data_IF_774218159196
#
_entry.id   IF_774218159196
#
_cell.length_a   1.000
_cell.length_b   1.000
_cell.length_c   1.000
_cell.angle_alpha   90.00
_cell.angle_beta   90.00
_cell.angle_gamma   90.00
#
_symmetry.space_group_name_H-M   'P 1'
#
loop_
_entity.id
_entity.type
_entity.pdbx_description
1 polymer ?
#
# COMPACT_ATOMS: atom_id res chain seq x y z
N UNK A 1 17.64 -29.56 -47.22
CA UNK A 1 17.05 -29.59 -47.97
C UNK A 1 15.81 -28.66 -47.92
N UNK A 2 16.11 -27.15 -47.64
CA UNK A 2 15.92 -25.85 -48.45
C UNK A 2 14.15 -25.15 -48.68
N UNK A 3 14.69 -24.19 -47.98
CA UNK A 3 13.60 -23.03 -48.58
C UNK A 3 12.61 -22.82 -48.57
N UNK A 4 11.18 -21.98 -48.82
CA UNK A 4 11.43 -20.18 -49.06
C UNK A 4 10.61 -19.77 -48.40
N UNK A 5 10.82 -18.39 -47.48
CA UNK A 5 11.13 -17.12 -47.59
C UNK A 5 9.40 -16.51 -48.80
N UNK A 6 8.86 -16.41 -48.24
CA UNK A 6 7.75 -15.24 -48.48
C UNK A 6 7.74 -13.98 -48.27
N UNK A 7 8.39 -13.18 -48.66
CA UNK A 7 7.83 -11.48 -49.20
C UNK A 7 6.71 -10.51 -48.52
N UNK A 8 7.48 -9.62 -48.18
CA UNK A 8 6.57 -8.57 -48.02
C UNK A 8 6.53 -7.50 -49.01
N UNK A 9 4.61 -6.70 -48.58
CA UNK A 9 4.51 -5.91 -49.64
C UNK A 9 5.20 -4.31 -49.77
N UNK A 10 5.89 -4.16 -50.51
CA UNK A 10 5.87 -2.55 -50.53
C UNK A 10 5.04 -1.63 -50.43
N UNK A 11 5.23 -0.74 -49.37
CA UNK A 11 4.61 0.65 -49.61
C UNK A 11 5.56 1.77 -50.25
N UNK A 12 5.07 2.42 -51.21
CA UNK A 12 5.80 3.58 -51.50
C UNK A 12 6.19 4.50 -51.17
N UNK A 13 7.37 4.88 -51.35
CA UNK A 13 8.40 6.35 -50.85
C UNK A 13 7.44 7.40 -51.84
N UNK A 14 6.82 8.40 -51.22
CA UNK A 14 7.32 9.90 -51.86
C UNK A 14 6.34 11.14 -50.90
N UNK A 15 7.54 12.26 -51.47
CA UNK A 15 7.47 13.12 -51.08
C UNK A 15 8.01 14.39 -49.68
N UNK A 16 8.96 14.05 -49.65
CA UNK A 16 9.87 15.60 -49.51
C UNK A 16 9.88 16.07 -48.07
N UNK A 17 11.30 17.05 -47.61
CA UNK A 17 11.69 17.16 -46.17
C UNK A 17 11.18 17.95 -45.32
N UNK A 18 10.64 17.87 -44.26
CA UNK A 18 10.37 18.95 -43.43
C UNK A 18 11.56 19.20 -42.44
N UNK A 19 12.43 19.95 -42.34
CA UNK A 19 13.67 20.40 -41.73
C UNK A 19 13.66 19.83 -40.22
N UNK A 20 14.29 18.78 -40.21
CA UNK A 20 14.91 18.47 -38.36
C UNK A 20 15.96 19.34 -38.46
N UNK A 21 15.73 20.30 -37.28
CA UNK A 21 16.98 20.75 -36.57
C UNK A 21 16.69 20.30 -34.72
N UNK A 22 17.27 18.91 -35.05
CA UNK A 22 17.71 18.45 -33.58
C UNK A 22 19.05 18.77 -33.46
N UNK A 23 19.66 19.22 -32.63
CA UNK A 23 20.88 19.20 -32.19
C UNK A 23 20.82 17.72 -31.29
N UNK A 24 21.61 17.03 -32.11
CA UNK A 24 22.34 15.34 -31.43
C UNK A 24 23.25 16.20 -31.06
N UNK A 25 23.67 15.48 -30.24
CA UNK A 25 25.16 15.18 -29.57
C UNK A 25 25.96 14.08 -30.39
N UNK A 26 26.93 14.23 -30.52
CA UNK A 26 27.03 13.05 -32.23
C UNK A 26 27.80 12.13 -31.44
N UNK A 27 27.35 11.47 -30.46
CA UNK A 27 27.75 10.30 -29.85
C UNK A 27 26.54 9.44 -29.86
N UNK A 28 25.02 9.87 -29.73
CA UNK A 28 24.02 8.80 -29.52
C UNK A 28 23.35 8.20 -30.82
N UNK A 29 23.49 7.35 -30.77
CA UNK A 29 22.76 5.93 -32.07
C UNK A 29 21.30 6.56 -32.55
N UNK A 30 21.22 6.74 -33.96
CA UNK A 30 20.10 7.24 -34.37
C UNK A 30 18.76 6.44 -34.01
N UNK A 31 17.37 6.46 -33.46
CA UNK A 31 17.03 6.55 -32.28
C UNK A 31 16.91 6.55 -30.86
N UNK A 32 18.55 7.58 -30.08
CA UNK A 32 17.97 7.24 -28.65
C UNK A 32 17.30 8.17 -27.96
N UNK A 33 16.20 7.75 -27.80
CA UNK A 33 15.34 7.76 -26.36
C UNK A 33 15.66 8.17 -25.01
N UNK A 34 15.98 8.93 -24.40
CA UNK A 34 16.39 8.76 -22.92
C UNK A 34 15.20 8.56 -22.20
N UNK A 35 15.19 7.25 -21.91
CA UNK A 35 15.12 7.10 -20.83
C UNK A 35 14.83 7.83 -19.03
N UNK A 36 13.21 8.08 -18.92
CA UNK A 36 13.00 9.23 -17.94
C UNK A 36 13.27 7.93 -16.65
N UNK A 37 12.95 8.88 -15.08
CA UNK A 37 13.13 7.70 -13.90
C UNK A 37 11.62 7.37 -13.83
N UNK A 38 10.02 8.02 -14.19
CA UNK A 38 8.86 8.26 -14.42
C UNK A 38 8.77 6.88 -15.67
N UNK A 39 9.53 6.95 -16.84
CA UNK A 39 9.54 5.53 -17.22
C UNK A 39 9.95 4.17 -16.67
N UNK A 40 11.54 4.30 -15.88
CA UNK A 40 11.61 3.22 -15.42
C UNK A 40 10.62 2.74 -14.41
N UNK A 41 10.31 3.50 -13.36
CA UNK A 41 9.21 3.17 -12.61
C UNK A 41 7.58 2.43 -13.20
N UNK A 42 7.43 3.38 -13.96
CA UNK A 42 6.54 2.63 -15.02
C UNK A 42 6.53 1.00 -15.78
N UNK A 43 8.09 0.96 -15.82
CA UNK A 43 8.46 -0.17 -15.91
C UNK A 43 8.53 -1.31 -14.95
N UNK A 44 8.29 -1.01 -13.36
CA UNK A 44 8.40 -1.81 -12.16
C UNK A 44 6.95 -2.94 -11.73
N UNK A 45 7.30 -3.83 -11.66
CA UNK A 45 5.95 -4.67 -11.02
C UNK A 45 5.29 -4.08 -10.06
N UNK A 46 5.74 -2.84 -9.44
CA UNK A 46 4.81 -2.44 -8.43
C UNK A 46 4.25 -1.18 -8.96
N UNK A 47 4.36 -0.32 -9.89
CA UNK A 47 3.67 0.35 -11.24
C UNK A 47 2.44 -0.51 -11.81
N UNK A 48 2.90 -1.41 -12.65
CA UNK A 48 2.35 -2.33 -13.68
C UNK A 48 1.34 -3.55 -12.92
N UNK A 49 1.44 -3.85 -11.97
CA UNK A 49 0.44 -4.92 -10.72
C UNK A 49 -0.23 -4.60 -9.73
N UNK A 50 0.00 -3.53 -8.99
CA UNK A 50 -0.40 -2.46 -7.94
C UNK A 50 -0.45 -1.36 -7.40
N UNK A 51 -0.84 -0.67 -8.70
CA UNK A 51 -1.32 0.76 -8.84
C UNK A 51 -2.60 0.52 -9.44
N UNK A 52 -3.18 1.39 -8.98
CA UNK A 52 -4.75 1.42 -9.12
C UNK A 52 -5.27 2.68 -9.15
N UNK A 53 -6.51 3.08 -10.10
CA UNK A 53 -7.52 4.02 -9.26
C UNK A 53 -7.92 3.59 -8.26
N UNK A 54 -8.89 4.20 -7.44
CA UNK A 54 -9.70 3.94 -6.21
C UNK A 54 -10.66 3.37 -6.50
N UNK A 55 -11.47 3.39 -7.82
CA UNK A 55 -12.57 2.08 -8.39
C UNK A 55 -12.04 1.07 -8.52
N UNK A 56 -11.02 0.94 -9.57
CA UNK A 56 -10.62 -0.56 -9.79
C UNK A 56 -10.11 -1.05 -8.59
N UNK A 57 -9.57 -0.02 -7.42
CA UNK A 57 -9.07 -1.06 -5.67
C UNK A 57 -10.10 -1.73 -5.52
N UNK A 58 -11.32 -1.01 -5.06
CA UNK A 58 -12.51 -1.33 -5.12
C UNK A 58 -13.41 -2.14 -5.22
N UNK A 59 -13.05 -2.36 -6.46
CA UNK A 59 -13.89 -3.55 -7.43
C UNK A 59 -13.08 -4.61 -7.00
N UNK A 60 -11.46 -5.13 -7.29
CA UNK A 60 -11.02 -5.96 -7.30
C UNK A 60 -11.37 -6.74 -5.25
N UNK A 61 -11.44 -5.87 -4.52
CA UNK A 61 -11.89 -6.14 -3.20
C UNK A 61 -13.37 -6.98 -2.75
N UNK A 62 -14.32 -6.30 -3.85
CA UNK A 62 -15.40 -6.48 -4.38
C UNK A 62 -15.60 -8.22 -4.91
N UNK A 63 -14.51 -8.14 -6.06
CA UNK A 63 -14.39 -9.58 -6.44
C UNK A 63 -14.04 -10.63 -5.72
N UNK A 64 -13.00 -10.37 -4.94
CA UNK A 64 -12.40 -11.26 -3.84
C UNK A 64 -13.27 -11.45 -2.91
N UNK A 65 -13.72 -10.60 -2.22
CA UNK A 65 -14.72 -10.83 -1.23
C UNK A 65 -15.82 -11.57 -1.89
N UNK A 66 -16.73 -11.44 -3.25
CA UNK A 66 -17.79 -11.91 -3.74
C UNK A 66 -17.56 -13.79 -3.49
N UNK A 67 -16.39 -14.01 -4.66
CA UNK A 67 -16.15 -15.24 -4.28
C UNK A 67 -15.42 -15.99 -3.47
N UNK A 68 -15.23 -15.46 -2.13
CA UNK A 68 -14.95 -15.98 -0.76
C UNK A 68 -16.45 -16.06 -0.60
N UNK A 69 -17.73 -15.26 -0.33
CA UNK A 69 -18.91 -15.68 -0.01
C UNK A 69 -19.37 -16.34 -0.60
N UNK A 70 -19.45 -16.36 -1.92
CA UNK A 70 -19.78 -17.76 -3.17
C UNK A 70 -19.09 -19.38 -2.56
N UNK A 71 -17.92 -19.28 -2.06
CA UNK A 71 -17.75 -20.20 -1.25
C UNK A 71 -18.24 -21.09 -0.38
N UNK A 72 -18.54 -19.74 0.96
CA UNK A 72 -18.57 -20.10 2.36
C UNK A 72 -20.18 -20.61 2.45
N UNK A 73 -20.77 -19.69 1.32
CA UNK A 73 -22.05 -20.05 1.29
C UNK A 73 -22.42 -21.55 0.82
N UNK A 74 -21.92 -21.90 -0.16
CA UNK A 74 -21.82 -23.54 -0.86
C UNK A 74 -21.10 -24.46 -0.02
N UNK A 75 -20.50 -24.30 1.12
CA UNK A 75 -19.82 -24.86 2.21
C UNK A 75 -21.02 -25.13 3.20
N UNK A 76 -21.57 -24.29 3.38
CA UNK A 76 -22.93 -23.69 4.69
C UNK A 76 -23.69 -24.20 4.38
N UNK A 77 -24.63 -24.27 2.95
CA UNK A 77 -25.59 -25.03 2.16
C UNK A 77 -25.51 -26.20 2.18
N UNK A 78 -24.30 -27.22 2.05
CA UNK A 78 -23.87 -28.53 2.15
C UNK A 78 -23.72 -29.08 3.49
N UNK A 79 -22.77 -28.16 4.61
CA UNK A 79 -23.15 -28.31 5.88
C UNK A 79 -24.88 -28.32 6.68
N UNK A 80 -25.60 -27.60 6.16
CA UNK A 80 -27.02 -27.91 6.50
C UNK A 80 -27.45 -28.95 5.97
N UNK A 81 -27.15 -28.74 4.65
CA UNK A 81 -27.94 -30.45 4.22
C UNK A 81 -27.83 -31.57 4.74
N UNK A 82 -26.41 -32.04 5.27
CA UNK A 82 -25.63 -33.32 6.13
C UNK A 82 -26.32 -33.22 6.96
N UNK A 83 -26.83 -32.01 8.14
CA UNK A 83 -27.41 -31.94 9.54
C UNK A 83 -28.93 -31.64 9.73
N UNK A 84 -29.38 -31.90 8.29
CA UNK A 84 -30.91 -31.15 8.31
C UNK A 84 -31.65 -32.23 9.16
N UNK A 85 -31.60 -33.44 9.19
CA UNK A 85 -32.14 -34.31 10.17
C UNK A 85 -31.97 -34.10 11.93
N UNK A 86 -30.97 -33.80 11.97
CA UNK A 86 -30.24 -33.60 13.28
C UNK A 86 -30.66 -31.76 14.12
N UNK A 87 -31.04 -30.98 13.21
CA UNK A 87 -30.65 -29.71 13.24
C UNK A 87 -32.42 -29.63 13.73
N UNK A 88 -32.46 -28.44 14.72
CA UNK A 88 -33.60 -27.77 15.52
C UNK A 88 -33.45 -26.48 14.48
N UNK A 89 -35.24 -25.57 14.20
CA UNK A 89 -35.27 -24.63 13.72
C UNK A 89 -34.33 -23.60 13.94
N UNK A 90 -34.28 -23.27 15.74
CA UNK A 90 -33.81 -22.26 16.48
C UNK A 90 -32.21 -22.29 15.97
N UNK A 91 -31.78 -23.49 16.21
CA UNK A 91 -30.60 -23.91 15.46
C UNK A 91 -29.99 -23.51 14.20
N UNK A 92 -30.74 -23.57 13.36
CA UNK A 92 -30.97 -22.96 11.62
C UNK A 92 -30.91 -21.54 11.91
N UNK A 93 -32.04 -21.21 12.53
CA UNK A 93 -32.23 -19.55 12.17
C UNK A 93 -31.09 -18.91 13.34
N UNK A 94 -29.92 -19.89 14.28
CA UNK A 94 -28.79 -19.10 14.80
C UNK A 94 -27.91 -19.13 13.46
N UNK A 95 -27.79 -20.09 13.08
CA UNK A 95 -26.41 -20.58 12.26
C UNK A 95 -26.70 -19.54 11.00
N UNK A 96 -27.48 -19.23 10.07
CA UNK A 96 -27.99 -18.22 9.68
C UNK A 96 -27.80 -17.34 9.68
N UNK A 97 -28.07 -16.60 11.11
CA UNK A 97 -27.69 -14.77 11.57
C UNK A 97 -26.02 -15.17 12.08
N UNK A 98 -25.25 -15.95 12.54
CA UNK A 98 -24.01 -16.18 13.26
C UNK A 98 -22.95 -16.97 12.62
N UNK A 99 -23.43 -17.39 11.38
CA UNK A 99 -22.48 -17.59 10.36
C UNK A 99 -22.80 -17.50 9.25
N UNK A 100 -22.87 -16.03 9.20
CA UNK A 100 -23.23 -15.39 8.39
C UNK A 100 -21.73 -14.73 7.34
N UNK A 101 -21.30 -15.06 6.13
CA UNK A 101 -20.19 -14.26 5.50
C UNK A 101 -19.44 -12.89 5.85
N UNK A 102 -18.60 -12.74 5.86
CA UNK A 102 -17.86 -11.09 5.88
C UNK A 102 -18.44 -10.48 4.95
N UNK A 103 -18.78 -9.23 4.90
CA UNK A 103 -18.83 -7.76 4.26
C UNK A 103 -17.18 -7.91 3.82
N UNK A 104 -17.26 -6.93 2.75
CA UNK A 104 -15.93 -6.24 2.02
C UNK A 104 -15.72 -5.18 3.22
N UNK A 105 -16.44 -4.51 3.57
CA UNK A 105 -15.64 -3.62 5.19
C UNK A 105 -15.13 -4.41 6.29
N UNK A 106 -15.74 -4.80 6.68
CA UNK A 106 -15.38 -6.35 7.97
C UNK A 106 -14.21 -6.85 7.67
N UNK A 107 -14.18 -7.17 6.32
CA UNK A 107 -12.74 -8.03 5.89
C UNK A 107 -11.55 -7.22 5.59
N UNK A 108 -12.10 -5.89 4.97
CA UNK A 108 -10.45 -4.36 4.83
C UNK A 108 -10.77 -4.21 6.25
N UNK A 109 -11.38 -4.06 7.68
CA UNK A 109 -11.30 -3.47 9.00
C UNK A 109 -10.32 -4.77 9.76
N UNK A 110 -10.30 -6.14 9.80
CA UNK A 110 -9.63 -7.01 9.75
C UNK A 110 -8.59 -7.20 8.98
N UNK A 111 -7.86 -6.85 8.38
CA UNK A 111 -6.64 -6.82 7.47
C UNK A 111 -6.05 -5.69 7.78
N UNK A 112 -6.51 -4.54 7.85
CA UNK A 112 -6.04 -3.23 8.55
C UNK A 112 -5.52 -3.55 10.18
N UNK A 113 -6.06 -4.03 11.04
CA UNK A 113 -5.76 -4.29 12.21
C UNK A 113 -4.85 -5.59 12.78
N UNK A 114 -4.43 -6.47 11.48
CA UNK A 114 -3.24 -7.64 11.29
C UNK A 114 -2.30 -6.88 10.86
N UNK A 115 -2.40 -5.93 9.89
CA UNK A 115 -1.44 -5.05 9.03
C UNK A 115 -0.65 -4.10 10.13
N UNK A 116 -1.31 -3.62 10.81
CA UNK A 116 -0.86 -3.11 12.51
C UNK A 116 0.09 -3.90 13.13
N UNK A 117 -0.96 -5.35 13.14
CA UNK A 117 0.22 -6.03 14.23
C UNK A 117 1.28 -6.67 13.04
N UNK A 118 1.49 -6.77 12.26
CA UNK A 118 2.61 -7.39 11.12
C UNK A 118 3.73 -5.89 11.73
N UNK A 119 3.11 -4.18 11.27
CA UNK A 119 4.34 -3.55 11.52
C UNK A 119 4.62 -3.61 13.46
N UNK A 120 3.83 -4.11 14.42
CA UNK A 120 4.23 -3.51 15.56
C UNK A 120 5.50 -5.16 16.04
N UNK A 121 4.91 -6.48 15.48
CA UNK A 121 5.95 -7.44 15.77
C UNK A 121 7.40 -7.07 14.75
N UNK A 122 7.00 -6.79 13.64
CA UNK A 122 8.26 -6.67 13.05
C UNK A 122 9.47 -5.49 13.80
N UNK A 123 8.49 -4.50 14.57
CA UNK A 123 8.99 -3.40 15.26
C UNK A 123 9.75 -4.35 16.61
N UNK A 124 9.27 -4.99 17.11
CA UNK A 124 9.39 -6.03 18.33
C UNK A 124 10.90 -6.30 17.86
N UNK A 125 10.56 -7.34 17.19
CA UNK A 125 12.12 -7.83 16.54
C UNK A 125 13.38 -6.84 16.34
N UNK A 126 12.63 -5.75 16.25
CA UNK A 126 14.04 -5.36 16.21
C UNK A 126 14.58 -5.08 14.50
N UNK A 127 13.68 -5.13 13.76
CA UNK A 127 13.83 -5.58 12.07
C UNK A 127 14.22 -3.94 11.51
N UNK A 128 15.18 -4.15 10.20
CA UNK A 128 15.15 -2.72 9.63
C UNK A 128 13.52 -2.20 9.11
N UNK A 129 13.68 -0.86 8.75
CA UNK A 129 12.75 -0.65 8.63
C UNK A 129 11.81 -0.39 7.20
N UNK A 130 12.83 -0.92 5.77
CA UNK A 130 12.55 -1.10 4.75
C UNK A 130 11.86 -2.64 5.10
N UNK A 131 12.29 -3.13 5.57
CA UNK A 131 11.80 -5.00 6.18
C UNK A 131 10.41 -4.38 6.80
N UNK A 132 9.92 -3.88 7.34
CA UNK A 132 8.87 -3.41 8.13
C UNK A 132 7.57 -3.47 7.20
N UNK A 133 8.12 -2.32 6.24
CA UNK A 133 7.74 -1.63 4.96
C UNK A 133 7.23 -2.86 3.77
N UNK A 134 8.04 -3.92 3.88
CA UNK A 134 7.50 -4.76 2.99
C UNK A 134 7.14 -5.83 3.54
N UNK A 135 6.89 -6.04 5.02
CA UNK A 135 5.86 -7.18 5.72
C UNK A 135 4.46 -6.91 5.68
N UNK A 136 3.94 -4.92 5.94
CA UNK A 136 3.17 -4.49 5.23
C UNK A 136 2.39 -4.25 4.03
N UNK A 137 3.82 -4.12 3.46
CA UNK A 137 3.21 -4.19 2.03
C UNK A 137 2.59 -5.89 1.24
N UNK A 138 3.40 -6.69 1.32
CA UNK A 138 3.26 -8.00 1.23
C UNK A 138 1.89 -8.18 2.10
N UNK A 139 1.86 -8.52 3.25
CA UNK A 139 0.63 -8.62 3.93
C UNK A 139 -0.66 -8.36 3.52
N UNK A 140 -0.62 -6.81 2.78
CA UNK A 140 -2.18 -6.31 2.22
C UNK A 140 -2.08 -6.39 0.89
N UNK A 141 -1.20 -6.51 0.15
CA UNK A 141 -1.46 -7.36 -1.13
C UNK A 141 -1.77 -8.82 -1.43
N UNK A 142 -1.57 -9.90 -0.09
CA UNK A 142 -1.72 -10.76 -0.30
C UNK A 142 -3.76 -11.01 -0.16
N UNK A 143 -3.71 -10.05 0.72
CA UNK A 143 -5.14 -9.87 0.94
C UNK A 143 -6.35 -8.87 -0.38
N UNK A 144 -5.78 -8.69 -1.16
CA UNK A 144 -6.26 -7.87 -1.84
C UNK A 144 -6.86 -9.42 -3.22
N UNK A 145 -5.82 -10.02 -3.41
CA UNK A 145 -6.50 -11.41 -4.00
C UNK A 145 -6.76 -12.75 -3.31
N UNK A 146 -6.82 -12.63 -1.84
CA UNK A 146 -7.24 -13.68 -1.46
C UNK A 146 -8.29 -13.09 -0.15
N UNK A 147 -9.27 -13.62 0.60
CA UNK A 147 -10.38 -13.49 1.70
C UNK A 147 -9.60 -14.01 2.95
N UNK A 148 -9.52 -12.61 3.84
CA UNK A 148 -9.56 -13.42 5.31
C UNK A 148 -10.43 -14.65 5.95
N UNK A 149 -11.54 -14.69 4.70
CA UNK A 149 -12.41 -15.77 5.33
C UNK A 149 -11.91 -17.31 4.40
N UNK A 150 -10.91 -17.59 3.47
CA UNK A 150 -9.79 -18.21 2.78
C UNK A 150 -8.68 -18.61 3.70
N UNK A 151 -8.04 -17.67 4.02
CA UNK A 151 -7.03 -17.50 5.33
C UNK A 151 -7.11 -16.47 6.00
N UNK A 152 -6.68 -17.41 7.41
CA UNK A 152 -6.48 -16.68 8.21
C UNK A 152 -5.24 -15.83 8.67
N UNK A 153 -5.49 -14.73 8.83
CA UNK A 153 -4.48 -13.31 9.15
C UNK A 153 -3.54 -13.95 10.40
N UNK A 154 -3.57 -14.31 10.99
CA UNK A 154 -3.07 -14.57 12.33
C UNK A 154 -1.72 -15.67 11.53
N UNK A 155 -2.16 -16.27 10.47
CA UNK A 155 -0.85 -17.63 10.14
C UNK A 155 -0.23 -17.07 9.33
N UNK A 156 -0.56 -15.81 8.78
CA UNK A 156 -0.05 -15.25 7.78
C UNK A 156 1.35 -14.20 8.18
N UNK A 157 0.83 -13.68 9.39
CA UNK A 157 1.92 -12.85 10.15
C UNK A 157 3.04 -12.76 10.12
N UNK A 158 3.46 -13.65 10.71
CA UNK A 158 5.09 -14.54 10.61
C UNK A 158 6.05 -15.06 9.30
N UNK A 159 5.15 -15.74 8.73
CA UNK A 159 5.32 -16.18 7.35
C UNK A 159 5.53 -15.13 6.23
N UNK A 160 4.46 -13.84 6.49
CA UNK A 160 4.88 -12.44 5.72
C UNK A 160 6.26 -11.48 6.28
N UNK A 161 5.94 -11.93 7.29
CA UNK A 161 7.62 -10.76 7.88
C UNK A 161 8.84 -11.37 7.44
N UNK A 162 8.53 -13.07 7.56
CA UNK A 162 9.99 -14.00 7.08
C UNK A 162 10.64 -14.02 5.58
N UNK A 163 9.15 -13.45 4.80
CA UNK A 163 9.16 -13.26 3.52
C UNK A 163 9.94 -12.08 2.82
N UNK A 164 9.46 -10.93 3.80
CA UNK A 164 9.86 -9.36 3.93
C UNK A 164 11.61 -9.38 3.99
N UNK A 165 12.28 -10.32 5.30
CA UNK A 165 13.16 -10.42 5.73
C UNK A 165 14.36 -11.13 4.26
N UNK A 166 13.54 -12.09 3.38
CA UNK A 166 14.61 -12.79 2.78
C UNK A 166 14.76 -11.50 1.49
N UNK A 167 13.49 -11.25 1.19
CA UNK A 167 13.20 -10.21 0.08
C UNK A 167 14.46 -8.98 0.50
N UNK A 168 14.14 -8.24 1.40
CA UNK A 168 15.05 -6.99 1.51
C UNK A 168 16.77 -7.40 1.87
N UNK A 169 17.04 -8.60 1.82
CA UNK A 169 18.44 -9.28 2.18
C UNK A 169 19.10 -9.14 3.25
N UNK A 170 18.27 -9.37 3.86
CA UNK A 170 18.33 -9.70 5.72
C UNK A 170 17.99 -10.93 6.24
N UNK A 171 19.59 -11.66 6.28
CA UNK A 171 19.64 -12.72 5.89
C UNK A 171 19.38 -13.62 7.94
N UNK A 172 18.22 -13.92 8.03
CA UNK A 172 17.92 -14.69 9.32
C UNK A 172 17.90 -16.26 9.10
N UNK A 173 18.30 -17.35 9.53
CA UNK A 173 17.90 -18.17 9.47
C UNK A 173 16.16 -18.51 10.27
N UNK A 174 15.44 -19.52 9.35
CA UNK A 174 13.94 -19.55 10.05
C UNK A 174 13.80 -20.24 11.21
N UNK A 175 15.24 -20.87 12.26
CA UNK A 175 15.07 -21.64 13.48
C UNK A 175 15.51 -20.19 14.39
N UNK A 176 16.01 -19.35 14.00
CA UNK A 176 16.37 -18.05 14.45
C UNK A 176 15.27 -17.39 14.96
N UNK A 177 14.64 -16.95 13.54
CA UNK A 177 13.19 -16.39 13.19
C UNK A 177 11.83 -17.06 13.99
N UNK A 178 12.00 -18.10 14.08
CA UNK A 178 10.61 -18.89 14.95
C UNK A 178 11.03 -18.51 16.10
N UNK A 179 12.15 -18.85 16.88
CA UNK A 179 12.91 -18.45 17.77
C UNK A 179 12.32 -17.16 18.76
N UNK A 180 12.96 -16.11 17.74
CA UNK A 180 12.67 -14.73 18.07
C UNK A 180 11.08 -14.01 17.97
N UNK A 181 10.11 -15.08 17.34
CA UNK A 181 8.78 -14.40 16.87
C UNK A 181 7.54 -15.65 17.92
N UNK A 182 8.68 -16.23 18.85
CA UNK A 182 7.84 -17.39 19.79
C UNK A 182 6.73 -18.29 18.62
N UNK A 183 7.09 -18.76 18.03
CA UNK A 183 6.31 -19.05 16.71
C UNK A 183 6.81 -20.55 16.64
N UNK A 184 5.91 -21.42 15.56
CA UNK A 184 6.80 -22.89 14.78
C UNK A 184 7.24 -22.85 13.55
N UNK A 185 8.03 -23.47 13.43
CA UNK A 185 9.48 -23.62 12.19
C UNK A 185 8.49 -23.66 10.81
N UNK A 186 7.57 -24.66 11.18
CA UNK A 186 6.49 -25.41 10.21
C UNK A 186 5.11 -24.57 9.80
N UNK A 187 4.83 -23.35 10.91
CA UNK A 187 3.85 -22.46 10.87
C UNK A 187 4.08 -21.54 9.72
N UNK A 188 5.40 -21.03 10.19
CA UNK A 188 6.32 -19.83 9.52
C UNK A 188 6.53 -20.56 7.68
N UNK A 189 6.69 -21.60 7.16
CA UNK A 189 6.90 -22.32 6.24
C UNK A 189 5.78 -22.76 5.34
N UNK A 190 4.48 -22.94 5.85
CA UNK A 190 3.37 -23.16 5.50
C UNK A 190 2.79 -22.49 4.13
N UNK A 191 2.46 -21.18 4.34
CA UNK A 191 2.30 -20.47 3.51
C UNK A 191 2.92 -19.61 2.47
N UNK A 192 4.32 -19.65 2.81
CA UNK A 192 5.51 -19.08 2.27
C UNK A 192 5.13 -18.95 0.38
N UNK A 193 5.05 -20.25 0.01
CA UNK A 193 5.15 -20.53 -1.44
C UNK A 193 3.68 -19.68 -1.91
N UNK A 194 2.48 -20.26 -1.08
CA UNK A 194 1.27 -19.22 -1.28
C UNK A 194 1.23 -18.05 -1.08
N UNK A 195 1.97 -17.04 -0.26
CA UNK A 195 2.36 -15.92 -0.02
C UNK A 195 2.84 -15.54 -1.77
N UNK A 196 4.10 -16.10 -1.94
CA UNK A 196 5.19 -15.52 -2.83
C UNK A 196 3.99 -15.93 -3.78
N UNK A 197 3.30 -16.37 -4.66
CA UNK A 197 2.33 -17.07 -5.79
C UNK A 197 1.49 -15.86 -5.67
N UNK A 198 0.63 -15.23 -4.77
CA UNK A 198 -0.40 -14.70 -4.50
C UNK A 198 0.32 -13.12 -4.60
N UNK A 199 1.69 -12.80 -4.14
CA UNK A 199 2.08 -11.32 -4.94
C UNK A 199 2.65 -11.45 -6.43
N UNK A 200 2.38 -12.33 -6.81
CA UNK A 200 2.99 -12.64 -8.52
C UNK A 200 4.21 -12.53 -8.79
N UNK A 201 4.71 -13.19 -7.55
CA UNK A 201 6.90 -13.10 -7.61
C UNK A 201 6.93 -11.83 -7.95
N UNK A 202 5.91 -10.66 -7.40
CA UNK A 202 6.99 -9.08 -7.37
C UNK A 202 7.08 -8.94 -5.85
N UNK A 203 8.41 -9.32 -5.72
CA UNK A 203 9.14 -8.94 -4.41
C UNK A 203 10.01 -7.63 -4.77
N UNK A 204 10.10 -7.26 -5.29
CA UNK A 204 10.71 -5.73 -5.21
C UNK A 204 9.74 -4.28 -4.87
N UNK A 205 9.79 -3.99 -3.86
CA UNK A 205 8.93 -3.10 -3.42
C UNK A 205 9.69 -1.51 -3.03
N UNK A 206 9.51 0.03 -3.93
CA UNK A 206 10.11 1.05 -4.07
C UNK A 206 9.27 1.52 -2.99
N UNK A 207 10.01 2.00 -1.94
CA UNK A 207 9.20 3.13 -0.75
C UNK A 207 9.77 3.78 -0.38
N UNK A 208 8.69 4.78 0.01
CA UNK A 208 8.80 6.60 0.38
C UNK A 208 9.88 6.80 0.82
N UNK A 209 10.47 5.97 1.66
CA UNK A 209 11.76 6.46 2.40
C UNK A 209 12.92 6.92 1.73
N UNK A 210 13.57 6.14 0.37
CA UNK A 210 13.97 6.27 -0.77
C UNK A 210 13.81 8.24 -1.27
N UNK A 211 12.84 8.23 -1.94
CA UNK A 211 12.59 9.58 -1.94
C UNK A 211 12.46 11.03 -1.01
N UNK A 212 12.39 10.26 0.49
CA UNK A 212 12.54 11.11 1.46
C UNK A 212 13.67 11.61 1.49
N UNK A 213 14.87 10.61 1.78
CA UNK A 213 16.57 10.81 1.85
C UNK A 213 16.35 11.57 0.17
N UNK A 214 16.37 11.27 -0.82
CA UNK A 214 16.59 12.56 -1.56
C UNK A 214 15.73 13.53 -1.93
N UNK A 215 14.66 14.10 -1.08
CA UNK A 215 13.75 15.39 -1.64
C UNK A 215 14.86 16.29 -0.17
N UNK A 216 15.29 15.52 0.92
CA UNK A 216 15.82 15.89 2.15
C UNK A 216 17.01 16.41 1.68
N UNK A 217 18.07 15.94 0.89
CA UNK A 217 19.12 16.55 0.39
C UNK A 217 18.91 17.82 -0.82
N UNK A 218 17.94 17.52 -1.76
CA UNK A 218 17.85 18.25 -3.04
C UNK A 218 17.08 19.67 -1.88
N UNK A 219 16.29 19.49 -0.88
CA UNK A 219 15.61 20.65 -0.29
C UNK A 219 17.28 21.77 0.51
N UNK A 220 17.95 20.67 0.78
CA UNK A 220 19.27 21.65 1.73
C UNK A 220 20.28 22.25 0.56
N UNK A 221 19.84 21.66 -0.40
CA UNK A 221 20.35 22.31 -1.85
C UNK A 221 20.29 23.61 -2.25
N UNK A 222 18.44 23.61 -2.43
CA UNK A 222 17.77 24.92 -3.19
C UNK A 222 17.60 25.53 -1.86
N UNK A 223 17.10 25.21 -0.69
CA UNK A 223 17.35 26.24 0.37
C UNK A 223 18.51 26.56 0.94
N UNK A 224 19.26 26.69 0.30
CA UNK A 224 20.88 26.67 1.57
C UNK A 224 20.85 28.09 1.96
N UNK A 225 21.59 28.27 2.97
CA UNK A 225 21.25 29.25 3.77
C UNK A 225 19.83 29.98 4.46
N UNK A 226 18.64 29.34 3.77
CA UNK A 226 17.33 29.28 4.78
C UNK A 226 17.21 28.72 5.77
N UNK A 227 17.26 27.48 5.51
CA UNK A 227 16.89 26.10 6.31
C UNK A 227 17.86 25.86 7.53
N UNK A 228 17.77 26.21 8.58
CA UNK A 228 18.63 24.86 10.14
C UNK A 228 18.38 23.95 9.76
N UNK A 229 19.68 22.91 9.49
CA UNK A 229 20.00 21.68 9.40
C UNK A 229 19.65 20.61 10.46
N UNK A 230 19.44 21.30 11.89
CA UNK A 230 19.27 20.60 13.26
C UNK A 230 17.54 20.43 13.08
N UNK A 231 17.14 21.53 12.61
CA UNK A 231 15.14 21.46 12.41
C UNK A 231 15.12 20.42 11.05
N UNK A 232 16.01 20.98 10.48
CA UNK A 232 15.50 19.31 9.39
C UNK A 232 15.47 18.22 9.40
N UNK A 233 16.34 18.21 10.11
CA UNK A 233 16.73 16.19 10.50
C UNK A 233 15.38 15.87 11.78
N UNK A 234 14.77 17.09 12.40
CA UNK A 234 13.89 16.19 13.58
C UNK A 234 12.25 16.55 12.40
N UNK A 235 12.23 17.17 10.92
CA UNK A 235 11.49 16.72 10.26
C UNK A 235 11.42 15.84 9.33
N UNK A 236 12.88 15.56 8.72
CA UNK A 236 13.10 13.94 8.22
C UNK A 236 12.82 12.86 9.69
N UNK A 237 12.82 12.47 10.96
CA UNK A 237 12.50 11.75 11.90
C UNK A 237 10.77 11.80 11.77
N UNK A 238 10.56 12.88 11.61
CA UNK A 238 9.11 12.63 11.68
C UNK A 238 7.93 11.95 10.59
N UNK A 239 8.70 12.77 9.12
CA UNK A 239 8.45 11.93 7.85
C UNK A 239 8.34 10.62 8.18
N UNK A 240 9.67 9.85 8.85
CA UNK A 240 9.81 8.69 8.36
C UNK A 240 8.83 7.66 9.02
N UNK A 241 8.30 8.48 10.69
CA UNK A 241 7.50 7.83 11.18
C UNK A 241 6.11 7.45 10.71
N UNK A 242 5.52 8.72 9.99
CA UNK A 242 4.30 8.86 8.66
C UNK A 242 4.62 8.46 7.62
N UNK A 243 5.16 8.04 7.27
CA UNK A 243 5.51 7.02 5.85
C UNK A 243 5.08 5.67 6.58
N UNK A 244 5.68 5.14 7.88
CA UNK A 244 5.40 4.35 8.10
C UNK A 244 3.79 3.97 8.65
N UNK A 245 3.60 4.76 9.19
CA UNK A 245 1.69 4.49 9.34
C UNK A 245 1.19 4.91 7.59
N UNK A 246 1.70 5.79 6.85
CA UNK A 246 0.88 6.13 5.80
C UNK A 246 0.82 4.55 4.48
N UNK A 247 2.00 3.57 4.90
CA UNK A 247 1.59 1.89 4.28
C UNK A 247 0.66 1.64 4.75
N UNK A 248 -0.05 1.79 6.32
CA UNK A 248 -1.03 1.21 6.43
C UNK A 248 -2.16 1.31 6.10
N UNK A 249 -1.95 2.33 5.20
CA UNK A 249 -3.19 3.06 3.82
C UNK A 249 -3.58 1.92 2.75
N UNK A 250 -4.55 2.78 2.10
CA UNK A 250 -4.52 2.50 0.54
C UNK A 250 -3.30 3.43 -0.21
N UNK A 251 -2.67 4.59 0.51
CA UNK A 251 -2.34 5.58 -0.48
C UNK A 251 -1.12 4.70 -1.57
N UNK A 252 -0.45 3.66 -0.99
CA UNK A 252 0.41 2.90 -1.63
C UNK A 252 0.21 2.09 -2.90
N UNK A 253 -1.30 2.14 -3.19
CA UNK A 253 -1.96 1.84 -4.25
C UNK A 253 -2.54 2.60 -5.39
N UNK A 254 -2.39 3.61 -4.66
CA UNK A 254 -3.31 5.23 -5.52
C UNK A 254 -1.90 6.49 -6.15
N UNK A 255 -0.54 5.96 -5.30
CA UNK A 255 -0.20 7.06 -5.40
C UNK A 255 1.61 6.82 -5.72
N UNK A 256 2.86 7.27 -6.22
CA UNK A 256 4.23 6.76 -6.39
C UNK A 256 4.95 6.91 -5.38
N UNK A 257 6.11 6.35 -4.65
CA UNK A 257 6.44 6.67 -3.61
C UNK A 257 7.28 8.32 -3.53
N UNK A 258 7.67 9.11 -4.37
CA UNK A 258 7.76 10.37 -4.71
C UNK A 258 6.58 10.86 -4.07
N UNK A 259 5.52 10.76 -4.38
CA UNK A 259 4.17 12.22 -4.45
C UNK A 259 3.91 11.66 -2.88
N UNK A 260 3.69 10.37 -2.67
CA UNK A 260 3.90 9.58 -1.19
C UNK A 260 4.31 10.51 0.13
N UNK A 261 5.95 10.77 -0.37
CA UNK A 261 6.65 11.56 0.08
C UNK A 261 6.59 12.78 0.24
N UNK A 262 6.55 13.87 -0.52
CA UNK A 262 5.83 14.97 -0.87
C UNK A 262 4.75 15.37 0.21
N UNK A 263 3.48 14.74 -0.11
CA UNK A 263 2.34 14.69 0.86
C UNK A 263 3.23 14.72 2.36
N UNK A 264 3.61 13.57 2.86
CA UNK A 264 4.16 13.44 4.39
C UNK A 264 4.51 14.79 4.28
N UNK A 265 5.69 15.53 4.03
CA UNK A 265 6.48 16.31 4.19
C UNK A 265 5.47 17.52 4.09
N UNK A 266 4.56 17.88 3.30
CA UNK A 266 3.34 18.91 3.68
C UNK A 266 2.70 18.87 4.69
N UNK A 267 2.64 17.66 4.62
CA UNK A 267 1.51 16.83 6.63
C UNK A 267 2.33 17.50 7.41
N UNK A 268 3.53 17.70 7.29
CA UNK A 268 4.83 17.79 8.23
C UNK A 268 5.10 19.68 8.56
N UNK A 269 5.10 20.02 7.01
CA UNK A 269 5.74 21.61 7.33
C UNK A 269 5.66 21.67 5.92
N UNK A 270 4.40 23.15 6.15
CA UNK A 270 3.36 23.02 4.65
C UNK A 270 4.59 24.10 4.11
N UNK A 271 4.77 24.87 5.48
CA UNK A 271 5.81 26.83 4.60
C UNK A 271 6.96 26.04 3.64
N UNK A 272 7.59 24.71 4.42
CA UNK A 272 8.94 24.49 4.21
C UNK A 272 8.65 24.03 2.66
N UNK A 273 7.75 22.90 2.68
CA UNK A 273 7.72 22.43 0.88
C UNK A 273 7.18 23.01 -0.15
N UNK A 274 6.24 24.23 0.67
CA UNK A 274 5.56 25.25 -0.86
C UNK A 274 6.79 25.96 -0.97
N UNK A 275 7.77 26.29 -0.33
CA UNK A 275 9.13 27.43 -0.25
C UNK A 275 9.61 26.72 -1.28
N UNK A 276 9.94 25.30 -1.21
CA UNK A 276 10.80 24.63 -1.81
C UNK A 276 10.09 24.13 -3.37
N UNK A 277 8.83 23.69 -3.59
CA UNK A 277 8.55 24.01 -4.69
C UNK A 277 8.32 24.60 -5.20
N UNK A 278 8.00 25.99 -5.01
CA UNK A 278 7.95 27.19 -5.52
C UNK A 278 9.65 27.78 -6.36
N UNK A 279 10.06 27.39 -5.53
CA UNK A 279 11.56 27.63 -6.01
C UNK A 279 12.34 26.65 -6.84
N UNK A 280 11.99 25.61 -6.80
CA UNK A 280 12.49 24.49 -7.78
C UNK A 280 11.20 24.44 -9.29
N UNK A 281 10.31 24.73 -8.84
CA UNK A 281 9.22 24.51 -10.19
C UNK A 281 8.37 25.85 -10.64
N UNK A 282 9.00 27.06 -9.88
CA UNK A 282 8.25 27.98 -10.24
C UNK A 282 8.93 28.34 -11.54
N UNK A 283 8.09 29.04 -12.36
CA UNK A 283 8.47 29.72 -13.55
C UNK A 283 8.99 30.86 -12.86
N UNK A 284 10.93 31.20 -13.39
CA UNK A 284 11.59 32.53 -12.36
C UNK A 284 10.39 33.57 -12.80
N UNK A 285 9.57 34.03 -11.57
CA UNK A 285 9.20 35.62 -11.66
C UNK A 285 10.27 36.80 -11.61
N UNK A 286 12.08 36.07 -12.05
CA UNK A 286 12.58 37.18 -11.56
C UNK A 286 13.33 37.92 -13.33
N UNK A 287 12.42 37.39 -13.67
CA UNK A 287 12.36 38.54 -15.33
C UNK A 287 11.69 39.40 -16.02
N UNK A 288 11.26 40.19 -14.94
CA UNK A 288 10.52 41.01 -15.01
C UNK A 288 10.72 42.48 -14.47
N UNK A 289 11.81 42.71 -13.07
CA UNK A 289 11.87 43.39 -11.93
C UNK A 289 12.94 44.38 -11.84
N UNK A 290 13.87 43.90 -12.74
CA UNK A 290 15.92 44.53 -13.03
C UNK A 290 15.61 45.92 -13.48
N UNK A 291 14.66 45.81 -14.30
CA UNK A 291 14.47 46.75 -15.57
C UNK A 291 14.25 48.18 -15.78
N UNK A 292 13.66 47.81 -14.69
CA UNK A 292 12.78 49.04 -14.43
C UNK A 292 13.57 50.32 -13.40
N UNK A 293 14.84 50.42 -13.10
CA UNK A 293 15.55 51.25 -12.48
C UNK A 293 17.37 51.30 -12.92
N UNK A 294 17.11 52.07 -14.52
CA UNK A 294 18.32 52.89 -14.74
C UNK A 294 18.23 53.04 -16.02
N UNK A 295 17.08 54.00 -16.51
CA UNK A 295 17.54 55.39 -17.70
C UNK A 295 17.20 56.02 -17.37
N UNK A 296 17.42 57.20 -17.01
CA UNK A 296 17.62 58.42 -17.13
C UNK A 296 18.56 58.93 -17.97
N UNK A 297 18.78 59.14 -19.43
CA UNK A 297 19.71 59.80 -20.34
C UNK A 297 20.62 59.08 -20.99
N UNK A 298 20.63 59.27 -22.25
CA UNK A 298 20.53 59.40 -23.32
C UNK A 298 21.19 59.35 -24.70
N UNK A 299 20.89 59.81 -25.54
CA UNK A 299 20.49 60.24 -26.98
C UNK A 299 21.44 58.96 -27.79
N UNK A 300 20.56 58.86 -28.53
CA UNK A 300 20.22 58.38 -30.71
C UNK A 300 21.54 57.60 -31.52
N UNK A 301 20.77 56.34 -32.12
CA UNK A 301 21.06 56.09 -33.01
C UNK A 301 22.12 54.93 -32.94
N UNK A 302 21.86 53.44 -33.25
CA UNK A 302 21.99 52.79 -34.56
C UNK A 302 21.28 51.96 -34.89
N UNK A 303 20.92 50.85 -35.79
CA UNK A 303 19.73 50.03 -36.41
C UNK A 303 20.48 48.60 -36.31
N UNK A 304 19.69 47.74 -35.76
CA UNK A 304 19.93 46.03 -36.56
C UNK A 304 20.93 45.46 -35.81
N UNK A 305 20.64 43.68 -35.43
CA UNK A 305 19.11 42.93 -36.06
C UNK A 305 19.06 42.17 -34.83
N UNK A 306 18.26 42.02 -34.73
CA UNK A 306 17.49 40.87 -33.19
C UNK A 306 18.04 39.22 -33.43
N UNK A 307 18.67 39.28 -31.78
CA UNK A 307 18.69 37.42 -31.64
C UNK A 307 17.24 36.65 -31.33
N UNK A 308 17.15 36.36 -32.54
CA UNK A 308 15.61 35.57 -31.79
C UNK A 308 16.18 34.48 -30.70
N UNK A 309 15.88 34.38 -29.32
CA UNK A 309 16.38 33.66 -28.52
C UNK A 309 15.58 32.52 -28.91
N UNK A 310 15.72 31.19 -29.65
CA UNK A 310 14.96 29.91 -29.67
C UNK A 310 15.29 29.39 -28.38
N UNK A 311 13.45 29.23 -27.66
CA UNK A 311 13.50 28.36 -26.60
C UNK A 311 13.35 27.40 -26.94
N UNK A 312 14.77 26.29 -26.46
CA UNK A 312 14.55 25.29 -26.62
C UNK A 312 13.76 24.54 -25.63
N UNK A 313 12.67 23.94 -25.40
CA UNK A 313 11.74 23.14 -25.10
C UNK A 313 12.72 22.36 -24.67
N UNK A 314 12.73 22.39 -23.34
CA UNK A 314 13.11 20.80 -22.57
C UNK A 314 12.12 19.94 -21.97
N UNK A 315 11.68 18.44 -22.39
CA UNK A 315 10.48 18.23 -22.17
C UNK A 315 10.20 17.78 -21.17
N UNK A 316 10.49 18.00 -20.11
CA UNK A 316 10.24 16.96 -18.90
C UNK A 316 9.89 18.60 -18.00
N UNK A 317 9.17 19.56 -18.13
CA UNK A 317 8.65 20.65 -17.35
C UNK A 317 7.10 19.75 -16.11
N UNK A 318 7.42 19.62 -15.29
CA UNK A 318 6.60 19.53 -14.30
C UNK A 318 6.03 20.74 -14.30
N UNK A 319 4.43 20.11 -14.29
CA UNK A 319 3.74 21.55 -13.78
C UNK A 319 3.20 21.45 -12.59
N UNK A 320 3.39 22.59 -11.82
CA UNK A 320 3.76 23.09 -10.46
C UNK A 320 2.03 23.00 -9.64
N UNK A 321 1.17 23.30 -10.83
CA UNK A 321 -0.33 23.28 -10.37
C UNK A 321 -0.80 21.34 -10.21
N UNK A 322 -0.69 20.97 -11.29
CA UNK A 322 -0.84 19.68 -11.14
C UNK A 322 -0.40 18.61 -10.09
N UNK A 323 1.14 19.74 -9.94
CA UNK A 323 2.11 18.53 -8.70
C UNK A 323 1.02 18.53 -7.54
N UNK A 324 0.62 20.23 -7.03
CA UNK A 324 0.16 20.66 -5.81
C UNK A 324 -1.23 19.63 -6.12
N UNK A 325 -2.03 19.56 -6.52
CA UNK A 325 -3.54 19.06 -7.09
C UNK A 325 -2.87 17.55 -6.53
N UNK A 326 -2.06 16.83 -6.74
CA UNK A 326 -1.85 15.53 -6.96
C UNK A 326 -1.58 15.09 -5.30
N UNK A 327 -0.54 15.90 -4.73
CA UNK A 327 -0.66 16.12 -3.84
C UNK A 327 -1.17 16.44 -2.40
N UNK A 328 -1.93 17.47 -2.54
CA UNK A 328 -3.69 17.33 -1.85
C UNK A 328 -4.87 15.89 -2.06
N UNK A 329 -4.56 15.50 -3.20
CA UNK A 329 -5.61 14.41 -3.19
C UNK A 329 -4.54 13.31 -2.85
N UNK A 330 -3.21 13.10 -2.20
CA UNK A 330 -2.46 12.13 -1.44
C UNK A 330 -2.81 12.80 0.12
N UNK A 331 -2.80 13.76 0.41
CA UNK A 331 -3.28 14.16 1.58
C UNK A 331 -4.56 14.02 2.07
N UNK A 332 -5.50 14.33 1.52
CA UNK A 332 -7.21 14.05 1.28
C UNK A 332 -6.92 11.99 1.76
N UNK A 333 -6.52 11.26 1.10
CA UNK A 333 -6.21 9.97 1.70
C UNK A 333 -5.99 9.44 2.81
N UNK A 334 -4.93 10.46 3.62
CA UNK A 334 -4.18 10.14 4.83
C UNK A 334 -4.86 10.67 5.43
N UNK A 335 -5.50 11.46 5.75
CA UNK A 335 -6.79 11.99 6.80
C UNK A 335 -7.86 11.47 7.31
N UNK A 336 -8.17 10.34 6.44
CA UNK A 336 -9.31 9.89 6.34
C UNK A 336 -8.95 8.65 6.78
N UNK A 337 -7.89 8.04 6.94
CA UNK A 337 -7.39 6.56 7.85
C UNK A 337 -8.12 6.59 9.33
N UNK A 338 -9.06 6.06 8.88
CA UNK A 338 -10.14 4.51 10.07
C UNK A 338 -9.28 4.01 10.61
N UNK A 339 -9.12 4.11 12.30
CA UNK A 339 -9.05 3.64 13.30
C UNK A 339 -9.69 2.34 13.33
N UNK A 340 -9.26 1.38 13.47
CA UNK A 340 -9.94 0.09 13.76
C UNK A 340 -9.66 -0.21 15.03
N UNK A 341 -10.82 0.19 16.26
CA UNK A 341 -10.62 -0.84 17.80
C UNK A 341 -10.53 -1.82 17.89
N UNK A 342 -9.93 -2.51 18.97
CA UNK A 342 -9.60 -3.82 19.11
C UNK A 342 -10.81 -4.76 19.42
N UNK A 343 -12.19 -3.90 19.75
CA UNK A 343 -13.43 -4.80 20.25
C UNK A 343 -13.86 -5.02 18.66
N UNK A 344 -14.45 -4.10 17.73
CA UNK A 344 -14.35 -4.34 16.30
C UNK A 344 -13.77 -5.31 15.89
N UNK A 345 -12.86 -5.61 16.04
CA UNK A 345 -11.94 -6.63 15.57
C UNK A 345 -12.00 -7.58 15.78
N UNK A 346 -12.07 -7.77 17.37
CA UNK A 346 -12.55 -8.76 18.16
C UNK A 346 -14.21 -9.83 17.41
N UNK A 347 -14.84 -9.01 17.37
CA UNK A 347 -16.48 -8.92 16.74
C UNK A 347 -16.46 -9.56 15.58
N UNK A 348 -15.44 -8.89 14.64
CA UNK A 348 -15.31 -9.25 12.80
C UNK A 348 -14.48 -10.62 12.75
N UNK A 349 -13.57 -10.76 14.02
CA UNK A 349 -12.99 -12.18 13.87
C UNK A 349 -13.62 -12.92 14.48
N UNK A 350 -14.73 -13.02 15.42
CA UNK A 350 -15.50 -13.93 15.74
C UNK A 350 -16.67 -14.17 15.12
N UNK A 351 -17.03 -13.21 13.64
CA UNK A 351 -18.22 -13.72 12.98
C UNK A 351 -17.40 -14.26 11.79
N UNK A 352 -16.09 -14.10 11.74
CA UNK A 352 -14.79 -14.61 10.60
C UNK A 352 -14.87 -16.24 11.14
N UNK A 353 -14.62 -16.71 12.53
CA UNK A 353 -14.48 -17.92 13.05
C UNK A 353 -15.74 -18.67 13.19
N UNK A 354 -16.70 -18.38 13.34
CA UNK A 354 -18.27 -19.32 13.30
C UNK A 354 -18.16 -19.58 11.62
N UNK A 355 -18.07 -18.63 10.67
CA UNK A 355 -18.29 -18.60 8.96
C UNK A 355 -17.52 -20.31 9.07
N UNK A 356 -16.24 -19.63 8.71
CA UNK A 356 -15.24 -21.07 8.64
C UNK A 356 -15.76 -22.45 9.26
N UNK A 357 -16.41 -22.53 10.74
CA UNK A 357 -16.42 -23.33 11.69
C UNK A 357 -17.74 -23.94 12.19
N UNK A 358 -19.09 -23.78 11.39
CA UNK A 358 -20.30 -23.79 11.89
C UNK A 358 -20.62 -24.62 13.08
N UNK A 359 -20.04 -26.41 12.85
CA UNK A 359 -20.47 -27.04 14.19
C UNK A 359 -19.82 -26.49 15.56
N UNK A 360 -18.96 -25.23 15.32
CA UNK A 360 -18.51 -25.41 16.96
C UNK A 360 -19.56 -24.51 17.47
N UNK A 361 -19.99 -23.70 16.16
CA UNK A 361 -21.21 -22.19 17.10
C UNK A 361 -22.17 -23.37 17.37
N UNK A 362 -22.35 -24.37 16.87
CA UNK A 362 -23.94 -25.44 17.34
C UNK A 362 -23.54 -26.37 18.57
N UNK A 363 -22.08 -26.90 18.69
CA UNK A 363 -22.04 -27.33 20.15
C UNK A 363 -22.06 -25.73 21.31
N UNK A 364 -21.49 -24.89 20.95
CA UNK A 364 -21.50 -23.73 21.54
C UNK A 364 -23.04 -23.52 22.18
N UNK A 365 -23.63 -23.13 21.57
CA UNK A 365 -25.49 -23.24 21.10
C UNK A 365 -26.09 -24.53 22.23
N UNK A 366 -25.58 -25.64 21.92
CA UNK A 366 -26.16 -27.16 22.77
C UNK A 366 -26.20 -26.79 24.40
N UNK A 367 -24.62 -26.68 24.34
CA UNK A 367 -23.77 -26.33 25.92
C UNK A 367 -24.76 -25.11 26.48
N UNK A 368 -24.97 -24.34 25.98
CA UNK A 368 -25.87 -23.03 26.42
C UNK A 368 -26.87 -23.44 26.89
N UNK A 369 -27.84 -24.05 25.70
CA UNK A 369 -28.98 -24.62 25.97
C UNK A 369 -29.09 -25.50 27.51
N UNK A 370 -28.05 -26.39 27.16
CA UNK A 370 -27.83 -27.04 28.55
C UNK A 370 -27.72 -26.71 30.01
N UNK A 371 -27.00 -25.71 30.13
CA UNK A 371 -26.40 -24.57 30.60
C UNK A 371 -27.60 -24.11 31.28
N UNK A 372 -28.69 -23.55 30.43
CA UNK A 372 -29.83 -23.22 30.95
C UNK A 372 -31.15 -23.79 31.36
N UNK A 373 -30.80 -24.90 31.12
CA UNK A 373 -31.53 -25.98 31.79
C UNK A 373 -31.86 -26.35 32.88
N UNK A 374 -30.20 -26.44 33.57
CA UNK A 374 -30.08 -26.44 34.90
C UNK A 374 -30.42 -25.82 36.06
N UNK A 375 -30.85 -24.59 35.43
CA UNK A 375 -31.37 -23.94 36.78
C UNK A 375 -32.95 -23.96 37.67
N UNK A 376 -33.30 -24.70 36.66
CA UNK A 376 -34.94 -24.93 37.12
C UNK A 376 -35.18 -26.29 37.70
N UNK A 377 -33.81 -26.84 38.69
CA UNK A 377 -34.63 -28.12 39.19
C UNK A 377 -33.40 -28.85 40.15
N UNK A 378 -32.83 -27.99 40.83
CA UNK A 378 -33.01 -28.61 42.43
C UNK A 378 -33.11 -28.20 43.75
N UNK A 379 -34.16 -28.08 44.24
CA UNK A 379 -34.46 -27.87 45.75
C UNK A 379 -33.08 -28.16 46.30
N UNK A 380 -32.47 -27.03 47.49
CA UNK A 380 -31.60 -26.75 48.96
C UNK A 380 -32.02 -27.80 49.50
N UNK A 381 -30.83 -28.99 49.78
CA UNK A 381 -30.59 -29.50 51.21
C UNK A 381 -30.26 -28.81 51.94
N UNK A 382 -30.98 -27.69 53.10
CA UNK A 382 -30.50 -27.57 54.93
C UNK A 382 -29.04 -27.98 55.14
N UNK A 383 -28.54 -26.47 55.41
CA UNK A 383 -26.65 -26.26 56.15
C UNK A 383 -27.13 -27.25 57.31
N UNK A 384 -26.35 -27.77 57.57
CA UNK A 384 -25.71 -28.50 59.09
C UNK A 384 -24.47 -27.81 59.38
N UNK A 385 -23.95 -27.50 60.60
CA UNK A 385 -23.21 -26.83 61.02
C UNK A 385 -21.56 -27.38 61.65
N UNK A 386 -20.87 -26.92 61.45
CA UNK A 386 -19.53 -27.52 61.53
C UNK A 386 -19.61 -27.35 62.88
N UNK A 387 -18.68 -28.96 63.46
CA UNK A 387 -18.04 -29.04 64.79
C UNK A 387 -16.56 -28.78 64.58
N UNK A 388 -15.40 -28.00 65.48
CA UNK A 388 -14.63 -28.10 65.92
C UNK A 388 -13.98 -29.14 66.37
N UNK A 389 -12.82 -29.60 65.99
CA UNK A 389 -11.95 -30.43 66.63
C UNK A 389 -10.91 -30.15 65.64
#
# INVERSE_FOLDING_TARGET
MSREISQTPNIDNSNSPSTVTENEDPKKPPNYKRISDDDLYRHSSQYRIWSFTKDNLRERRQQTNQRAIALINEKLGKFIEEKKSTLTEDELQTLRAKASPLSMEEEFQLINFYSKKVQVIAQHLNLPTEVIATSITFFRRFFLDNSVMEFDPKNLVHTTIFLACKSENYFISVDSFAKKAKSNREAILKYEFKLVESLKFSLLNHHPYKPLHGFFLDIQTILYGKVDLKYMGQIYDRCKKKITDALLTDIVYLFTPPQITLAIILMEDEQLISRYLEMKFGKDITNNTEDEKKEENKDVNETKPGKTEDKTKTPNDIELDKLLVVIGQCVDVLEKSESVTTEDAKRVAAKNYYCQNPSILLQKLKRKLEASGDDNGSESPSKKPKVEQ
#
